data_IF_160923815120
#
_entry.id   IF_160923815120
#
_cell.length_a   1.000
_cell.length_b   1.000
_cell.length_c   1.000
_cell.angle_alpha   90.00
_cell.angle_beta   90.00
_cell.angle_gamma   90.00
#
_symmetry.space_group_name_H-M   'P 1'
#
loop_
_entity.id
_entity.type
_entity.pdbx_description
1 polymer ?
#
# COMPACT_ATOMS: atom_id res chain seq x y z
N UNK A 1 32.78 35.03 8.49
CA UNK A 1 32.26 33.81 8.86
C UNK A 1 31.05 33.19 7.83
N UNK A 2 31.32 32.16 7.35
CA UNK A 2 30.35 31.63 6.06
C UNK A 2 29.68 30.58 6.66
N UNK A 3 28.19 30.87 6.55
CA UNK A 3 27.49 29.80 7.09
C UNK A 3 27.23 28.66 5.75
N UNK A 4 27.54 27.10 6.40
CA UNK A 4 27.31 26.07 5.39
C UNK A 4 25.87 25.51 5.98
N UNK A 5 25.20 26.21 4.79
CA UNK A 5 23.83 25.59 3.99
C UNK A 5 23.74 24.16 4.04
N UNK A 6 22.94 23.50 5.15
CA UNK A 6 22.45 21.89 4.78
C UNK A 6 21.63 21.60 3.72
N UNK A 7 21.76 20.89 2.76
CA UNK A 7 21.49 20.54 1.54
C UNK A 7 20.59 19.25 2.14
N UNK A 8 19.42 19.47 2.43
CA UNK A 8 18.35 18.88 2.62
C UNK A 8 18.08 17.29 1.64
N UNK A 9 18.59 16.30 1.80
CA UNK A 9 18.59 15.59 1.03
C UNK A 9 16.95 14.85 1.01
N UNK A 10 16.57 14.61 -0.77
CA UNK A 10 15.10 14.21 -0.41
C UNK A 10 15.51 12.81 -0.89
N UNK A 11 14.57 12.17 0.48
CA UNK A 11 15.04 10.31 0.37
C UNK A 11 13.65 10.62 -0.06
N UNK A 12 14.10 9.66 -1.68
CA UNK A 12 12.55 9.02 -2.04
C UNK A 12 12.14 7.24 -1.56
N UNK A 13 11.29 7.17 -0.46
CA UNK A 13 10.72 5.83 -0.19
C UNK A 13 11.05 4.56 -1.30
N UNK A 14 11.96 4.02 -0.81
CA UNK A 14 12.39 3.14 -2.14
C UNK A 14 11.51 1.96 -2.10
N UNK A 15 10.22 1.92 -1.22
CA UNK A 15 9.59 0.83 -1.73
C UNK A 15 7.95 1.77 -1.47
N UNK A 16 7.31 1.97 -2.40
CA UNK A 16 5.43 2.10 -2.77
C UNK A 16 4.93 1.61 -1.27
N UNK A 17 4.34 2.24 -0.41
CA UNK A 17 3.83 2.12 0.18
C UNK A 17 2.83 3.30 0.93
N UNK A 18 1.57 2.78 1.71
CA UNK A 18 0.78 3.70 2.57
C UNK A 18 1.86 5.02 3.46
N UNK A 19 2.52 4.46 3.63
CA UNK A 19 3.38 4.96 5.15
C UNK A 19 4.47 6.01 4.29
N UNK A 20 4.71 6.06 2.74
CA UNK A 20 5.21 6.59 1.70
C UNK A 20 4.11 7.72 1.02
N UNK A 21 3.05 7.50 1.38
CA UNK A 21 1.69 8.79 0.84
C UNK A 21 1.32 8.15 -0.16
N UNK A 22 1.88 6.45 -0.70
CA UNK A 22 1.33 6.14 -1.86
C UNK A 22 -0.40 5.27 -1.54
N UNK A 23 -1.26 5.86 -3.05
CA UNK A 23 -2.09 5.01 -2.56
C UNK A 23 -2.87 3.84 -2.90
N UNK A 24 -3.58 2.34 -2.97
CA UNK A 24 -3.65 1.25 -3.49
C UNK A 24 -4.73 0.92 -4.28
N UNK A 25 -4.60 0.41 -5.48
CA UNK A 25 -5.64 0.38 -6.35
C UNK A 25 -6.02 -1.46 -6.55
N UNK A 26 -7.07 -1.94 -5.30
CA UNK A 26 -7.76 -3.07 -5.64
C UNK A 26 -7.72 -4.23 -7.14
N UNK A 27 -8.17 -3.05 -7.53
CA UNK A 27 -8.56 -3.31 -9.01
C UNK A 27 -7.37 -4.30 -9.70
N UNK A 28 -6.39 -2.40 -10.28
CA UNK A 28 -5.26 -2.65 -10.95
C UNK A 28 -4.04 -3.11 -9.87
N UNK A 29 -4.13 -3.73 -8.97
CA UNK A 29 -3.35 -4.32 -8.27
C UNK A 29 -1.42 -3.56 -7.68
N UNK A 30 -1.90 -1.89 -8.13
CA UNK A 30 -0.99 -1.42 -8.05
C UNK A 30 -1.38 0.23 -6.97
N UNK A 31 -0.10 0.47 -6.40
CA UNK A 31 0.29 1.72 -5.50
C UNK A 31 0.51 3.33 -6.75
N UNK A 32 -0.30 4.24 -6.60
CA UNK A 32 -0.10 5.33 -6.92
C UNK A 32 0.02 6.49 -6.07
N UNK A 33 1.01 7.55 -6.23
CA UNK A 33 1.45 8.79 -5.84
C UNK A 33 0.60 9.81 -6.31
N UNK A 34 -0.43 10.39 -5.38
CA UNK A 34 -1.76 10.87 -6.32
C UNK A 34 -2.38 11.26 -4.90
N UNK A 35 -2.87 12.97 -5.26
CA UNK A 35 -4.06 13.75 -4.41
C UNK A 35 -5.29 12.94 -4.45
N UNK A 36 -5.98 12.48 -6.23
CA UNK A 36 -7.10 12.04 -5.90
C UNK A 36 -7.29 10.66 -5.49
N UNK A 37 -8.67 10.30 -5.12
CA UNK A 37 -9.46 9.61 -4.22
C UNK A 37 -9.68 8.30 -5.54
N UNK A 38 -9.44 8.58 -6.52
CA UNK A 38 -9.73 7.43 -7.18
C UNK A 38 -8.37 7.21 -8.24
N UNK A 39 -8.83 5.80 -8.67
CA UNK A 39 -7.86 5.60 -9.57
C UNK A 39 -7.65 6.29 -11.06
N UNK A 40 -6.82 6.62 -11.40
CA UNK A 40 -6.65 7.34 -12.76
C UNK A 40 -6.83 6.32 -13.91
N UNK A 41 -6.84 5.20 -13.82
CA UNK A 41 -7.12 4.08 -14.80
C UNK A 41 -8.13 3.19 -14.99
N UNK A 42 -8.92 2.91 -13.18
CA UNK A 42 -9.81 1.79 -13.45
C UNK A 42 -11.32 2.41 -12.77
N UNK A 43 -10.99 3.87 -11.95
CA UNK A 43 -12.21 4.51 -11.44
C UNK A 43 -12.52 4.17 -9.93
N UNK A 44 -11.95 3.04 -10.07
CA UNK A 44 -12.24 2.54 -8.42
C UNK A 44 -11.86 3.85 -7.17
N UNK A 45 -12.85 3.56 -5.75
CA UNK A 45 -11.88 4.11 -4.74
C UNK A 45 -10.20 3.78 -4.68
N UNK A 46 -9.30 4.58 -4.17
CA UNK A 46 -8.18 3.69 -3.40
C UNK A 46 -8.14 3.75 -2.18
N UNK A 47 -7.28 2.81 -1.78
CA UNK A 47 -7.45 2.38 -0.49
C UNK A 47 -6.00 3.41 0.18
N UNK A 48 -6.33 3.82 1.54
CA UNK A 48 -5.21 4.89 2.03
C UNK A 48 -4.88 3.96 2.94
N UNK A 49 -4.85 2.65 3.38
CA UNK A 49 -4.68 1.79 4.42
C UNK A 49 -4.57 0.22 4.41
N UNK A 50 -3.91 -0.71 4.66
CA UNK A 50 -4.36 -2.09 4.42
C UNK A 50 -5.14 -2.70 5.06
N UNK A 51 -5.78 -3.72 4.79
CA UNK A 51 -6.84 -4.37 5.13
C UNK A 51 -6.34 -4.85 6.65
N UNK A 52 -7.65 -4.43 7.40
CA UNK A 52 -7.47 -5.00 8.49
C UNK A 52 -7.61 -6.38 8.74
N UNK A 53 -7.06 -7.64 9.15
CA UNK A 53 -6.93 -8.91 8.87
C UNK A 53 -8.07 -9.27 10.07
N UNK A 54 -9.13 -9.96 9.54
CA UNK A 54 -10.00 -10.69 10.09
C UNK A 54 -9.12 -11.58 10.86
N UNK A 55 -9.96 -12.20 12.49
CA UNK A 55 -9.75 -13.45 13.03
C UNK A 55 -9.92 -14.58 11.93
N UNK A 56 -9.12 -15.44 12.53
CA UNK A 56 -9.34 -16.56 11.29
C UNK A 56 -10.50 -17.72 12.26
N UNK A 57 -11.25 -17.62 11.55
CA UNK A 57 -12.13 -18.86 12.46
C UNK A 57 -11.79 -20.08 11.43
N UNK A 58 -11.02 -20.73 12.51
CA UNK A 58 -10.66 -22.53 11.61
C UNK A 58 -11.66 -23.55 11.50
N UNK A 59 -12.78 -22.92 12.20
CA UNK A 59 -14.03 -23.82 12.08
C UNK A 59 -14.75 -23.77 10.84
N UNK A 60 -14.54 -22.36 9.75
CA UNK A 60 -14.84 -22.08 8.58
C UNK A 60 -14.19 -23.31 7.84
N UNK A 61 -13.30 -23.62 7.99
CA UNK A 61 -12.28 -24.36 7.00
C UNK A 61 -12.35 -26.06 6.88
N UNK A 62 -12.40 -26.35 5.64
CA UNK A 62 -12.44 -27.78 6.13
C UNK A 62 -10.95 -28.32 5.85
N UNK A 63 -10.35 -29.18 6.56
CA UNK A 63 -8.96 -29.80 6.72
C UNK A 63 -8.92 -30.74 5.22
N UNK A 64 -8.29 -29.98 4.16
CA UNK A 64 -7.89 -31.13 2.93
C UNK A 64 -6.65 -31.55 3.61
N UNK A 65 -7.02 -33.29 3.50
CA UNK A 65 -5.93 -34.20 3.63
C UNK A 65 -5.14 -34.42 2.19
N UNK A 66 -4.45 -33.80 1.55
CA UNK A 66 -3.59 -33.91 0.23
C UNK A 66 -2.86 -35.58 0.64
N UNK A 67 -3.48 -36.51 0.62
CA UNK A 67 -2.67 -37.66 0.82
C UNK A 67 -1.70 -38.02 -0.50
N UNK A 68 -0.21 -37.48 -0.04
CA UNK A 68 0.92 -37.74 -0.91
C UNK A 68 1.07 -38.97 -1.22
#
# INVERSE_FOLDING_TARGET
>A
MASIQQAETIRYPARRSYAAGYKYCSRCRTYHLTDSVRCPYCGILLRNSPRKKKPVDSSKYIATSIAL
#
